data_IF_928361496865
#
_entry.id   IF_928361496865
#
_cell.length_a   1.000
_cell.length_b   1.000
_cell.length_c   1.000
_cell.angle_alpha   90.00
_cell.angle_beta   90.00
_cell.angle_gamma   90.00
#
_symmetry.space_group_name_H-M   'P 1'
#
loop_
_entity.id
_entity.type
_entity.pdbx_description
1 polymer ?
#
# COMPACT_ATOMS: atom_id res chain seq x y z
N UNK A 1 -2.05 32.71 -7.19
CA UNK A 1 -1.38 31.28 -6.88
C UNK A 1 -1.25 30.45 -7.88
N UNK A 2 0.29 29.76 -8.54
CA UNK A 2 0.47 29.06 -9.52
C UNK A 2 -0.27 27.93 -9.85
N UNK A 3 -1.31 27.91 -10.83
CA UNK A 3 -2.33 26.88 -11.03
C UNK A 3 -1.06 25.53 -11.95
N UNK A 4 -0.02 25.61 -11.65
CA UNK A 4 0.78 24.65 -12.59
C UNK A 4 0.46 23.14 -11.50
N UNK A 5 0.50 21.97 -12.88
CA UNK A 5 -0.25 20.66 -11.95
C UNK A 5 0.60 20.03 -11.43
N UNK A 6 2.19 20.49 -11.22
CA UNK A 6 3.22 20.26 -10.20
C UNK A 6 2.96 20.91 -8.60
N UNK A 7 2.78 21.85 -8.69
CA UNK A 7 2.39 23.07 -7.46
C UNK A 7 0.99 22.38 -6.80
N UNK A 8 -0.47 21.79 -7.45
CA UNK A 8 -1.60 21.11 -6.86
C UNK A 8 -1.38 19.62 -6.70
N UNK A 9 -0.27 18.97 -6.97
CA UNK A 9 -0.33 17.77 -7.06
C UNK A 9 0.95 17.99 -5.27
N UNK A 10 1.56 18.84 -5.37
CA UNK A 10 2.18 19.37 -4.19
C UNK A 10 1.51 19.38 -2.61
N UNK A 11 0.99 20.33 -2.92
CA UNK A 11 -0.30 20.76 -2.34
C UNK A 11 -1.24 19.81 -1.60
N UNK A 12 -2.08 18.81 -2.76
CA UNK A 12 -2.32 17.59 -2.42
C UNK A 12 -1.85 16.69 -0.96
N UNK A 13 -0.59 16.02 -1.62
CA UNK A 13 0.37 15.02 -1.13
C UNK A 13 0.45 16.15 0.80
N UNK A 14 0.79 17.18 0.60
CA UNK A 14 0.84 18.31 2.22
C UNK A 14 -0.38 17.88 2.52
N UNK A 15 -1.63 17.80 1.85
CA UNK A 15 -3.00 18.21 2.70
C UNK A 15 -3.16 16.69 3.29
N UNK A 16 -2.31 15.27 1.90
CA UNK A 16 -2.82 13.79 2.88
C UNK A 16 -2.04 13.51 4.23
N UNK A 17 -0.62 14.40 3.86
CA UNK A 17 0.52 14.00 5.12
C UNK A 17 0.02 14.79 6.34
N UNK A 18 -0.44 15.93 6.46
CA UNK A 18 -0.49 17.19 7.64
C UNK A 18 -1.86 16.98 8.24
N UNK A 19 -3.16 17.48 7.42
CA UNK A 19 -4.45 17.10 7.81
C UNK A 19 -4.50 15.99 8.07
N UNK A 20 -5.27 15.04 6.50
CA UNK A 20 -5.14 13.76 6.88
C UNK A 20 -4.62 12.41 7.57
N UNK A 21 -3.38 13.13 7.55
CA UNK A 21 -2.25 12.29 8.42
C UNK A 21 -2.43 10.65 7.97
N UNK A 22 -1.84 10.57 7.01
CA UNK A 22 -1.88 9.32 6.15
C UNK A 22 -0.56 8.89 5.99
N UNK A 23 -0.35 7.26 6.17
CA UNK A 23 0.95 6.64 6.72
C UNK A 23 1.89 7.72 5.17
N UNK A 24 3.48 7.60 5.54
CA UNK A 24 4.38 7.87 4.50
C UNK A 24 4.42 6.83 3.18
N UNK A 25 4.20 5.97 3.16
CA UNK A 25 3.60 4.75 2.50
C UNK A 25 3.05 4.66 1.50
N UNK A 26 1.64 5.71 2.06
CA UNK A 26 0.30 5.97 1.11
C UNK A 26 0.45 7.00 0.45
N UNK A 27 1.62 7.84 1.29
CA UNK A 27 1.45 9.17 0.39
C UNK A 27 2.57 9.40 -0.61
N UNK A 28 3.79 8.50 -0.58
CA UNK A 28 4.47 8.05 -1.53
C UNK A 28 4.10 7.62 -2.66
N UNK A 29 2.97 6.58 -2.28
CA UNK A 29 2.26 5.56 -3.37
C UNK A 29 1.51 6.79 -3.76
N UNK A 30 0.81 7.49 -3.45
CA UNK A 30 -0.64 8.37 -4.36
C UNK A 30 0.88 9.59 -4.83
N UNK A 31 1.34 9.86 -4.22
CA UNK A 31 3.04 11.11 -5.42
C UNK A 31 3.16 10.49 -6.25
N UNK A 32 3.81 9.32 -6.47
CA UNK A 32 3.96 8.39 -7.20
C UNK A 32 2.56 8.15 -8.86
N UNK A 33 1.44 7.96 -8.17
CA UNK A 33 0.51 7.52 -8.95
C UNK A 33 -0.03 9.01 -9.83
N UNK A 34 -0.41 10.23 -9.06
CA UNK A 34 -0.48 11.52 -9.73
C UNK A 34 0.66 11.97 -10.16
N UNK A 35 1.70 11.84 -10.21
CA UNK A 35 2.76 11.82 -11.26
C UNK A 35 2.58 10.98 -12.60
N UNK A 36 2.56 9.53 -12.30
CA UNK A 36 1.90 9.33 -13.36
C UNK A 36 0.64 9.78 -14.12
N UNK A 37 -0.34 10.14 -13.52
CA UNK A 37 -1.49 11.10 -14.34
C UNK A 37 -1.18 12.20 -15.31
N UNK A 38 -0.41 13.00 -14.32
CA UNK A 38 -0.10 14.45 -15.04
C UNK A 38 1.09 14.44 -15.93
N UNK A 39 2.32 13.21 -15.83
CA UNK A 39 2.93 12.74 -17.36
C UNK A 39 2.14 12.60 -18.68
N UNK A 40 0.62 11.51 -18.54
CA UNK A 40 -0.29 11.39 -19.52
C UNK A 40 -1.23 12.29 -19.73
N UNK A 41 -1.48 13.13 -18.61
CA UNK A 41 -2.09 14.63 -19.27
C UNK A 41 -1.82 15.94 -19.38
N UNK A 42 -0.03 15.30 -19.70
CA UNK A 42 0.97 17.05 -20.29
C UNK A 42 0.62 17.60 -21.10
N UNK A 43 0.54 18.91 -20.98
CA UNK A 43 -0.20 19.83 -22.17
C UNK A 43 -1.05 20.39 -21.68
N UNK A 44 -2.11 19.03 -21.17
CA UNK A 44 -3.77 19.27 -20.92
C UNK A 44 -4.21 20.40 -19.72
N UNK A 45 -5.12 21.26 -19.85
CA UNK A 45 -5.67 22.03 -18.38
C UNK A 45 -6.55 20.76 -17.73
N UNK A 46 -6.35 20.55 -16.50
CA UNK A 46 -6.33 19.73 -15.61
C UNK A 46 -8.07 20.02 -15.41
N UNK A 47 -8.37 21.61 -15.23
CA UNK A 47 -9.62 21.57 -15.28
C UNK A 47 -10.36 21.65 -16.26
N UNK A 48 -10.12 21.23 -17.54
CA UNK A 48 -10.88 20.60 -18.91
C UNK A 48 -10.58 18.97 -18.63
N UNK A 49 -10.38 18.39 -18.55
CA UNK A 49 -10.04 16.67 -18.49
C UNK A 49 -11.31 16.30 -18.40
N UNK A 50 -11.96 15.48 -19.41
CA UNK A 50 -12.95 14.85 -19.22
C UNK A 50 -12.72 13.08 -18.90
N UNK A 51 -14.00 12.74 -18.59
CA UNK A 51 -13.86 11.14 -18.52
C UNK A 51 -13.17 10.53 -20.07
N UNK A 52 -12.89 10.70 -20.75
CA UNK A 52 -12.44 9.64 -22.15
C UNK A 52 -10.74 9.64 -22.04
N UNK A 53 -10.28 10.89 -21.50
CA UNK A 53 -8.90 10.86 -21.37
C UNK A 53 -8.70 9.72 -20.25
N UNK A 54 -9.33 10.00 -19.23
CA UNK A 54 -9.20 9.08 -17.94
C UNK A 54 -9.04 7.65 -18.56
N UNK A 55 -10.36 7.53 -18.87
CA UNK A 55 -10.34 6.07 -19.88
C UNK A 55 -9.14 5.49 -20.87
N UNK A 56 -9.24 6.16 -21.75
CA UNK A 56 -7.76 6.29 -22.31
C UNK A 56 -6.59 5.91 -21.37
N UNK A 57 -6.42 6.82 -20.58
CA UNK A 57 -5.03 6.85 -20.08
C UNK A 57 -4.94 5.23 -19.33
N UNK A 58 -5.82 5.25 -18.31
CA UNK A 58 -6.32 3.59 -17.43
C UNK A 58 -5.75 2.26 -18.90
N UNK A 59 -6.92 2.56 -20.40
CA UNK A 59 -6.45 1.65 -21.21
C UNK A 59 -4.56 1.38 -21.66
N UNK A 60 -4.37 2.66 -21.68
CA UNK A 60 -2.50 2.25 -21.98
C UNK A 60 -2.07 1.64 -21.33
N UNK A 61 -2.23 1.98 -19.80
CA UNK A 61 -1.88 1.37 -18.66
C UNK A 61 -1.56 0.18 -18.15
N UNK A 62 -3.11 -0.36 -18.93
CA UNK A 62 -3.43 -1.62 -18.96
C UNK A 62 -2.66 -2.58 -19.85
N UNK A 63 -2.49 -1.96 -21.29
CA UNK A 63 -1.85 -2.17 -22.38
C UNK A 63 -0.50 -2.47 -22.35
N UNK A 64 0.09 -1.40 -21.50
CA UNK A 64 1.17 -2.04 -20.51
C UNK A 64 1.74 -2.43 -19.54
N UNK A 65 0.97 -3.65 -19.03
CA UNK A 65 0.82 -4.62 -18.47
C UNK A 65 0.50 -4.36 -16.98
N UNK A 66 0.30 -2.91 -16.78
CA UNK A 66 -0.30 -3.26 -15.22
C UNK A 66 -1.52 -3.65 -14.75
N UNK A 67 -1.27 -4.53 -13.55
CA UNK A 67 -2.33 -4.75 -13.08
C UNK A 67 -3.39 -4.08 -12.42
N UNK A 68 -4.91 -4.77 -12.65
CA UNK A 68 -6.15 -4.42 -12.09
C UNK A 68 -6.12 -3.89 -10.93
N UNK A 69 -5.44 -4.34 -9.90
CA UNK A 69 -5.19 -4.00 -8.35
C UNK A 69 -4.25 -2.59 -8.67
N UNK A 70 -3.07 -2.56 -9.78
CA UNK A 70 -2.43 -1.23 -9.70
C UNK A 70 -3.34 -0.01 -9.70
N UNK A 71 -3.93 -0.02 -11.22
CA UNK A 71 -5.17 0.36 -11.78
C UNK A 71 -6.26 1.01 -10.72
N UNK A 72 -6.38 0.27 -9.76
CA UNK A 72 -7.64 0.50 -8.90
C UNK A 72 -6.84 1.55 -8.03
N UNK A 73 -5.77 1.31 -7.21
CA UNK A 73 -4.90 2.18 -6.25
C UNK A 73 -4.69 3.37 -7.13
N UNK A 74 -3.98 3.64 -8.48
CA UNK A 74 -3.96 4.74 -9.26
C UNK A 74 -4.85 5.76 -8.99
N UNK A 75 -6.44 4.94 -9.52
CA UNK A 75 -7.37 5.59 -9.93
C UNK A 75 -8.09 6.14 -8.31
N UNK A 76 -8.06 5.15 -7.35
CA UNK A 76 -8.19 6.14 -6.01
C UNK A 76 -7.57 7.50 -5.62
N UNK A 77 -6.54 7.38 -6.09
CA UNK A 77 -5.35 8.53 -5.74
C UNK A 77 -5.69 9.62 -6.47
N UNK A 78 -6.14 9.28 -7.82
CA UNK A 78 -6.51 10.32 -8.88
C UNK A 78 -8.11 11.12 -8.66
N UNK A 79 -8.93 10.09 -8.09
CA UNK A 79 -10.22 10.54 -7.68
C UNK A 79 -9.83 11.40 -6.47
N UNK A 80 -8.85 11.04 -5.48
CA UNK A 80 -8.58 11.58 -4.26
C UNK A 80 -8.33 12.93 -4.63
N UNK A 81 -7.33 13.22 -5.59
CA UNK A 81 -6.93 14.17 -6.03
C UNK A 81 -7.86 14.96 -7.10
N UNK A 82 -8.70 15.00 -7.57
CA UNK A 82 -9.51 15.88 -8.37
C UNK A 82 -10.79 16.01 -6.66
N UNK A 83 -10.98 15.39 -6.18
CA UNK A 83 -11.50 15.91 -4.75
C UNK A 83 -11.17 16.93 -4.16
N UNK A 84 -9.68 16.59 -3.76
CA UNK A 84 -9.42 18.18 -3.52
C UNK A 84 -9.37 19.17 -4.24
N UNK A 85 -9.14 19.16 -5.37
CA UNK A 85 -8.91 20.27 -6.65
C UNK A 85 -10.49 20.84 -6.18
N UNK A 86 -11.73 19.97 -7.02
CA UNK A 86 -13.13 20.64 -5.93
C UNK A 86 -13.28 21.37 -5.08
N UNK A 87 -12.82 20.99 -3.83
CA UNK A 87 -12.90 21.09 -2.67
C UNK A 87 -11.94 22.89 -2.38
N UNK A 88 -10.78 22.48 -2.68
CA UNK A 88 -9.69 23.60 -2.59
C UNK A 88 -9.33 24.99 -3.54
N UNK A 89 -9.52 24.60 -5.15
CA UNK A 89 -9.06 24.97 -5.97
C UNK A 89 -10.25 25.49 -7.19
N UNK A 90 -11.41 25.00 -6.75
CA UNK A 90 -12.85 25.52 -7.56
C UNK A 90 -13.24 24.92 -8.89
N UNK A 91 -12.29 23.10 -9.19
CA UNK A 91 -12.65 22.74 -9.95
C UNK A 91 -14.21 22.08 -9.64
N UNK A 92 -14.67 21.99 -11.38
CA UNK A 92 -16.15 21.92 -11.47
C UNK A 92 -16.36 20.70 -11.30
N UNK A 93 -15.71 19.60 -11.34
CA UNK A 93 -15.71 18.29 -11.55
C UNK A 93 -14.84 17.01 -11.50
N UNK A 94 -15.26 15.82 -11.29
CA UNK A 94 -14.38 15.16 -11.06
C UNK A 94 -14.22 13.82 -12.16
N UNK A 95 -13.45 14.18 -13.31
CA UNK A 95 -13.27 13.28 -14.41
C UNK A 95 -12.88 11.42 -13.98
N UNK A 96 -12.37 11.49 -12.97
CA UNK A 96 -12.39 9.87 -12.47
C UNK A 96 -13.94 9.14 -11.74
N UNK A 97 -14.69 10.08 -11.96
CA UNK A 97 -15.91 9.35 -10.80
C UNK A 97 -16.15 7.90 -11.42
N UNK A 98 -16.69 7.96 -12.51
CA UNK A 98 -17.39 6.99 -13.80
C UNK A 98 -16.38 6.12 -14.32
N UNK A 99 -14.86 6.27 -13.42
CA UNK A 99 -14.15 5.53 -14.38
C UNK A 99 -13.90 3.65 -13.72
N UNK A 100 -13.95 2.89 -14.32
CA UNK A 100 -13.99 1.47 -14.22
C UNK A 100 -12.50 0.40 -14.47
N UNK A 101 -12.20 -0.31 -14.07
CA UNK A 101 -10.74 -0.54 -14.55
C UNK A 101 -11.63 -1.98 -14.83
N UNK A 102 -10.58 -2.49 -15.74
CA UNK A 102 -11.07 -3.98 -15.84
C UNK A 102 -11.07 -5.28 -14.53
N UNK A 103 -11.96 -6.07 -14.75
CA UNK A 103 -11.79 -6.55 -13.30
C UNK A 103 -10.40 -7.90 -13.85
N UNK A 104 -9.96 -8.28 -12.91
CA UNK A 104 -9.13 -9.26 -12.77
C UNK A 104 -9.98 -10.23 -11.88
N UNK A 105 -9.38 -11.49 -12.56
CA UNK A 105 -9.79 -12.96 -11.58
C UNK A 105 -9.15 -12.98 -10.24
N UNK A 106 -9.75 -12.77 -9.15
CA UNK A 106 -9.58 -12.94 -7.66
C UNK A 106 -8.99 -14.13 -7.79
N UNK A 107 -7.24 -14.71 -7.29
CA UNK A 107 -7.28 -15.70 -7.11
C UNK A 107 -7.09 -15.74 -5.36
N UNK A 108 -8.08 -16.60 -5.46
CA UNK A 108 -7.64 -17.14 -3.43
C UNK A 108 -6.26 -16.87 -3.16
N UNK A 109 -5.90 -16.51 -1.94
CA UNK A 109 -5.11 -17.02 -1.72
C UNK A 109 -5.30 -18.80 -1.39
N UNK A 110 -3.56 -19.19 -1.56
CA UNK A 110 -3.30 -20.74 -1.12
C UNK A 110 -2.98 -20.57 -0.06
N UNK A 111 -3.09 -21.34 0.77
CA UNK A 111 -3.30 -21.71 2.16
C UNK A 111 -2.40 -22.37 2.08
N UNK A 112 -0.98 -22.99 2.37
CA UNK A 112 -0.29 -23.85 2.89
C UNK A 112 -0.97 -24.88 3.89
N UNK A 113 -1.04 -26.25 3.57
CA UNK A 113 -1.59 -27.16 4.45
C UNK A 113 -0.56 -27.75 5.37
N UNK A 114 -0.98 -28.27 6.41
CA UNK A 114 -0.37 -28.43 8.20
C UNK A 114 1.21 -29.24 7.38
N UNK A 115 1.10 -29.91 6.81
CA UNK A 115 2.27 -31.16 6.31
C UNK A 115 3.15 -30.02 5.39
N UNK A 116 2.90 -28.78 4.68
CA UNK A 116 3.47 -28.58 3.66
C UNK A 116 4.05 -26.83 5.13
N UNK A 117 3.14 -26.75 5.94
CA UNK A 117 3.39 -25.96 6.85
C UNK A 117 4.59 -26.33 7.95
N UNK A 118 4.95 -27.85 8.18
CA UNK A 118 5.82 -28.85 9.10
C UNK A 118 6.97 -28.65 8.42
N UNK A 119 6.86 -29.05 7.05
CA UNK A 119 8.19 -29.25 6.28
C UNK A 119 8.97 -27.60 6.11
N UNK A 120 8.13 -26.76 6.23
CA UNK A 120 8.75 -25.59 6.06
C UNK A 120 9.37 -25.38 7.24
N UNK A 121 8.81 -25.55 8.21
CA UNK A 121 9.15 -24.88 9.60
C UNK A 121 10.66 -26.08 9.91
N UNK A 122 10.43 -27.29 9.66
CA UNK A 122 11.42 -28.46 10.07
C UNK A 122 12.35 -28.43 9.43
N UNK A 123 13.46 -27.23 8.97
CA UNK A 123 14.38 -27.49 8.50
C UNK A 123 15.38 -26.92 9.27
N UNK A 124 16.59 -28.19 9.03
CA UNK A 124 17.93 -27.63 10.01
C UNK A 124 18.36 -26.49 9.55
N UNK A 125 18.77 -25.31 10.47
CA UNK A 125 19.82 -24.26 10.00
C UNK A 125 21.12 -24.37 10.88
N UNK A 126 21.48 -24.84 9.74
CA UNK A 126 23.42 -24.65 9.56
C UNK A 126 24.25 -23.62 9.53
N UNK A 127 23.49 -22.44 9.69
CA UNK A 127 24.14 -21.23 9.58
C UNK A 127 23.21 -20.32 10.37
N UNK A 128 24.33 -19.26 10.53
CA UNK A 128 23.40 -17.55 11.52
C UNK A 128 22.17 -17.19 10.68
N UNK A 129 22.10 -17.16 9.20
CA UNK A 129 21.42 -16.91 8.51
C UNK A 129 19.90 -17.31 8.47
N UNK A 130 20.19 -19.27 8.16
CA UNK A 130 19.61 -19.83 8.19
C UNK A 130 18.36 -20.29 9.07
N UNK A 131 19.16 -20.31 10.29
CA UNK A 131 18.94 -19.86 12.52
C UNK A 131 17.52 -18.50 12.23
N UNK A 132 18.26 -17.67 11.61
CA UNK A 132 16.91 -16.40 11.80
C UNK A 132 15.90 -16.10 10.69
N UNK A 133 16.34 -17.24 9.45
CA UNK A 133 14.82 -17.35 9.04
C UNK A 133 14.04 -18.43 9.31
N UNK A 134 14.70 -19.28 10.12
CA UNK A 134 13.69 -20.48 10.89
C UNK A 134 13.15 -19.99 11.75
N UNK A 135 13.48 -18.64 12.77
CA UNK A 135 13.20 -18.27 14.06
C UNK A 135 11.78 -16.73 13.33
N UNK A 136 12.14 -16.27 12.15
CA UNK A 136 11.07 -15.60 11.67
C UNK A 136 10.19 -16.68 10.97
N UNK A 137 9.98 -17.22 10.32
CA UNK A 137 8.86 -18.96 9.87
C UNK A 137 8.06 -19.05 11.59
N UNK A 138 9.14 -19.51 12.48
CA UNK A 138 8.19 -19.91 13.46
C UNK A 138 7.25 -18.31 14.03
N UNK A 139 7.60 -17.53 14.28
CA UNK A 139 7.35 -16.32 14.66
C UNK A 139 5.81 -15.72 13.90
N UNK A 140 5.82 -15.94 12.40
CA UNK A 140 4.63 -15.83 11.48
C UNK A 140 3.23 -16.67 11.96
N UNK A 141 4.16 -17.88 11.94
CA UNK A 141 3.18 -19.15 12.20
C UNK A 141 2.55 -19.36 13.13
N UNK A 142 3.02 -18.72 14.52
CA UNK A 142 2.67 -18.89 16.26
C UNK A 142 2.29 -17.60 15.89
N UNK A 143 2.44 -16.35 15.97
CA UNK A 143 1.94 -15.03 16.30
C UNK A 143 0.80 -14.98 15.12
N UNK A 144 1.39 -14.99 13.95
CA UNK A 144 0.32 -14.32 12.65
C UNK A 144 0.66 -12.76 12.12
N UNK A 145 2.24 -12.53 12.41
CA UNK A 145 2.45 -11.54 12.86
C UNK A 145 2.51 -10.71 11.20
N UNK A 146 2.88 -9.10 10.47
CA UNK A 146 2.45 -9.21 9.68
C UNK A 146 4.25 -8.91 8.93
N UNK A 147 4.79 -9.21 7.78
CA UNK A 147 5.90 -9.18 7.19
C UNK A 147 6.56 -7.37 8.03
N UNK A 148 5.92 -6.53 7.18
CA UNK A 148 6.14 -5.43 8.19
C UNK A 148 6.55 -4.52 9.59
N UNK A 149 5.79 -6.06 10.38
CA UNK A 149 5.57 -5.72 12.17
C UNK A 149 6.96 -6.72 12.17
N UNK A 150 7.17 -8.05 11.64
CA UNK A 150 8.38 -8.56 12.17
C UNK A 150 9.59 -8.02 11.69
N UNK A 151 9.52 -7.47 10.89
CA UNK A 151 11.01 -6.84 10.05
C UNK A 151 11.08 -5.58 10.91
N UNK A 152 10.54 -5.17 11.66
CA UNK A 152 10.33 -4.03 12.60
C UNK A 152 10.74 -4.49 14.08
N UNK A 153 10.90 -5.85 14.54
CA UNK A 153 10.65 -6.32 15.58
C UNK A 153 12.42 -6.20 16.48
N UNK A 154 12.28 -5.41 17.79
CA UNK A 154 13.52 -5.46 18.06
C UNK A 154 13.17 -6.37 19.05
N UNK A 155 14.52 -6.75 19.63
CA UNK A 155 14.75 -7.66 20.83
C UNK A 155 13.87 -6.89 22.37
N UNK A 156 14.18 -5.56 22.13
CA UNK A 156 13.71 -4.73 23.85
C UNK A 156 11.76 -5.23 23.38
N UNK A 157 11.25 -5.66 22.04
CA UNK A 157 9.95 -5.75 22.06
C UNK A 157 9.18 -7.33 22.21
N UNK A 158 10.32 -7.91 22.97
CA UNK A 158 10.03 -9.18 22.83
C UNK A 158 10.00 -9.43 24.39
N UNK A 159 8.96 -9.81 25.18
CA UNK A 159 8.98 -10.78 26.83
C UNK A 159 9.18 -11.99 26.50
N UNK A 160 10.56 -12.39 26.91
CA UNK A 160 10.78 -13.97 27.10
C UNK A 160 10.00 -14.30 28.37
N UNK A 161 9.89 -14.26 29.36
CA UNK A 161 9.17 -14.33 30.31
C UNK A 161 7.39 -14.72 30.50
N UNK A 162 6.95 -13.74 29.56
CA UNK A 162 5.31 -14.09 29.07
C UNK A 162 5.24 -14.83 28.13
N UNK A 163 6.09 -14.70 26.77
CA UNK A 163 6.40 -15.46 25.89
C UNK A 163 5.43 -14.71 24.93
N UNK A 164 5.38 -13.04 25.13
CA UNK A 164 4.86 -12.22 24.39
C UNK A 164 6.04 -11.11 23.28
N UNK A 165 5.13 -10.92 22.20
CA UNK A 165 5.67 -9.60 21.43
C UNK A 165 4.96 -8.27 21.28
N UNK A 166 5.55 -7.30 21.63
CA UNK A 166 4.93 -5.80 21.41
C UNK A 166 5.01 -5.40 19.93
N UNK A 167 4.05 -5.36 19.15
CA UNK A 167 4.17 -4.92 17.81
C UNK A 167 3.03 -3.39 17.84
N UNK A 168 3.56 -2.55 16.79
CA UNK A 168 3.24 -1.57 16.04
C UNK A 168 2.38 -1.13 15.16
N UNK A 169 0.72 -2.07 15.04
CA UNK A 169 -0.09 -2.22 13.89
C UNK A 169 -0.37 -0.28 13.07
N UNK A 170 -1.01 -0.93 11.96
CA UNK A 170 -1.89 0.18 11.24
C UNK A 170 -2.06 1.12 12.13
N UNK A 171 -1.83 2.53 11.93
CA UNK A 171 -2.24 4.26 12.52
C UNK A 171 -1.51 4.02 13.66
N UNK A 172 -0.92 3.23 13.92
CA UNK A 172 0.88 3.58 15.20
C UNK A 172 -0.21 3.54 16.38
N UNK A 173 -1.25 1.87 16.54
CA UNK A 173 -1.71 1.16 17.35
C UNK A 173 -0.83 -0.29 17.89
N UNK A 174 -0.62 0.26 19.27
CA UNK A 174 0.36 -1.03 19.94
C UNK A 174 -0.61 -2.66 19.97
N UNK A 175 -0.59 -3.31 20.09
CA UNK A 175 -0.46 -4.56 20.31
C UNK A 175 0.30 -5.41 20.75
N UNK A 176 -0.03 -6.33 21.75
CA UNK A 176 0.60 -7.59 22.53
C UNK A 176 0.31 -8.93 21.86
N UNK A 177 1.12 -9.72 21.37
CA UNK A 177 0.52 -11.06 20.77
C UNK A 177 1.62 -12.13 21.43
N UNK A 178 0.69 -13.51 21.76
CA UNK A 178 1.58 -14.32 22.47
C UNK A 178 2.30 -14.65 21.76
N UNK A 179 3.34 -15.56 21.85
CA UNK A 179 4.18 -16.56 20.58
C UNK A 179 4.27 -17.78 21.23
N UNK A 180 4.09 -18.84 20.52
CA UNK A 180 4.48 -20.28 20.66
C UNK A 180 5.32 -20.48 21.11
N UNK A 181 5.41 -21.78 22.14
CA UNK A 181 6.49 -22.13 22.52
C UNK A 181 7.89 -22.39 22.17
N UNK A 182 7.32 -22.82 20.90
CA UNK A 182 8.45 -23.27 20.00
C UNK A 182 9.41 -21.98 19.01
N UNK A 183 8.67 -20.77 19.13
CA UNK A 183 9.10 -19.64 18.18
C UNK A 183 10.07 -19.24 18.98
#
# INVERSE_FOLDING_TARGET
>A
MSNKPESLAAAFIGHLTYERRLSPLTCTSYARDIRVLLKYLSGSDLAQVQLPAIRQVIAQLHGKGLSSKSLSRMLSAWRGFYHYLIRDHHFKHNPCTSVRVPKSAQRLPHALSPDETAQLLNFVSNDMLAARDKAMFELFYSSGLRLAELTQLKPADVNYEEGTVRVLGKGGKERIIPVGEQA
#
